data_IF_034741644438
#
_entry.id   IF_034741644438
#
_cell.length_a   1.000
_cell.length_b   1.000
_cell.length_c   1.000
_cell.angle_alpha   90.00
_cell.angle_beta   90.00
_cell.angle_gamma   90.00
#
_symmetry.space_group_name_H-M   'P 1'
#
loop_
_entity.id
_entity.type
_entity.pdbx_description
1 polymer ?
#
# COMPACT_ATOMS: atom_id res chain seq x y z
N UNK A 1 -7.44 41.36 -40.48
CA UNK A 1 -8.07 40.28 -40.54
C UNK A 1 -7.38 39.50 -40.59
N UNK A 2 -5.90 39.67 -40.05
CA UNK A 2 -5.48 38.62 -39.08
C UNK A 2 -5.32 38.13 -37.45
N UNK A 3 -5.88 39.72 -36.96
CA UNK A 3 -6.10 39.61 -35.23
C UNK A 3 -7.10 38.76 -35.42
N UNK A 4 -8.34 38.78 -36.33
CA UNK A 4 -9.94 37.77 -35.48
C UNK A 4 -9.26 36.66 -35.71
N UNK A 5 -8.58 35.73 -37.11
CA UNK A 5 -7.89 34.77 -37.27
C UNK A 5 -7.07 34.44 -35.92
N UNK A 6 -6.54 35.03 -35.25
CA UNK A 6 -5.50 34.87 -33.78
C UNK A 6 -6.83 34.56 -32.75
N UNK A 7 -7.60 35.39 -32.83
CA UNK A 7 -8.77 35.37 -31.67
C UNK A 7 -9.58 33.90 -31.28
N UNK A 8 -9.45 33.22 -32.87
CA UNK A 8 -10.17 31.84 -33.23
C UNK A 8 -9.86 30.50 -32.35
N UNK A 9 -8.65 30.63 -32.08
CA UNK A 9 -7.26 29.79 -31.35
C UNK A 9 -7.71 29.88 -29.72
N UNK A 10 -7.84 31.06 -29.50
CA UNK A 10 -7.98 30.89 -27.82
C UNK A 10 -9.61 31.20 -27.23
N UNK A 11 -10.26 30.40 -28.57
CA UNK A 11 -11.87 30.17 -27.35
C UNK A 11 -12.22 29.04 -26.63
N UNK A 12 -11.37 28.15 -26.73
CA UNK A 12 -11.56 26.87 -25.44
C UNK A 12 -11.23 27.39 -24.33
N UNK A 13 -10.45 28.82 -23.93
CA UNK A 13 -9.86 29.23 -22.14
C UNK A 13 -11.76 29.97 -21.43
N UNK A 14 -13.07 29.44 -22.39
CA UNK A 14 -13.98 30.48 -22.05
C UNK A 14 -14.89 29.54 -21.37
N UNK A 15 -14.25 28.38 -21.13
CA UNK A 15 -15.22 26.92 -21.01
C UNK A 15 -15.27 26.52 -19.54
N UNK A 16 -13.84 26.81 -18.75
CA UNK A 16 -13.56 26.03 -17.30
C UNK A 16 -13.96 27.17 -15.73
N UNK A 17 -15.73 27.60 -16.01
CA UNK A 17 -16.42 28.36 -15.20
C UNK A 17 -16.06 27.37 -13.89
N UNK A 18 -15.22 27.47 -12.90
CA UNK A 18 -15.07 27.25 -11.67
C UNK A 18 -16.27 26.50 -10.76
N UNK A 19 -16.50 25.34 -11.54
CA UNK A 19 -17.38 24.45 -11.25
C UNK A 19 -17.02 24.10 -9.81
N UNK A 20 -17.87 24.30 -8.41
CA UNK A 20 -17.31 23.81 -7.18
C UNK A 20 -17.14 22.16 -7.56
N UNK A 21 -16.46 21.78 -7.46
CA UNK A 21 -16.28 20.58 -6.89
C UNK A 21 -16.89 19.92 -6.09
N UNK A 22 -18.04 19.01 -6.19
CA UNK A 22 -18.75 18.21 -5.25
C UNK A 22 -17.20 17.76 -4.39
N UNK A 23 -16.84 18.09 -2.76
CA UNK A 23 -16.41 17.88 -1.74
C UNK A 23 -17.09 16.47 -1.58
N UNK A 24 -16.67 14.93 -2.36
CA UNK A 24 -17.19 13.91 -1.73
C UNK A 24 -17.09 13.90 -0.28
N UNK A 25 -18.26 13.91 0.63
CA UNK A 25 -18.40 14.16 1.90
C UNK A 25 -17.67 12.56 2.09
N UNK A 26 -16.89 12.59 3.14
CA UNK A 26 -16.58 10.94 3.37
C UNK A 26 -14.65 10.62 3.72
N UNK A 27 -14.11 11.41 3.65
CA UNK A 27 -12.51 11.24 3.54
C UNK A 27 -11.54 12.46 3.92
N UNK A 28 -11.25 12.88 5.70
CA UNK A 28 -10.94 13.94 5.84
C UNK A 28 -9.18 13.53 5.55
N UNK A 29 -8.03 13.41 4.75
CA UNK A 29 -7.18 12.79 4.81
C UNK A 29 -6.70 13.93 3.42
N UNK A 30 -5.46 14.96 5.15
CA UNK A 30 -5.26 16.29 4.80
C UNK A 30 -3.21 16.07 4.70
N UNK A 31 -3.23 14.64 4.33
CA UNK A 31 -1.69 14.52 3.94
C UNK A 31 -1.17 15.01 3.23
N UNK A 32 0.21 15.30 2.82
CA UNK A 32 1.00 15.91 2.02
C UNK A 32 1.05 15.35 0.58
N UNK A 33 0.30 16.07 -0.04
CA UNK A 33 0.43 15.51 -1.27
C UNK A 33 -1.73 15.30 -2.38
N UNK A 34 -2.36 16.06 -1.78
CA UNK A 34 -4.07 15.66 -1.83
C UNK A 34 -4.61 17.01 -1.49
N UNK A 35 -3.78 18.35 -1.38
CA UNK A 35 -4.01 19.22 -1.70
C UNK A 35 -4.59 19.85 -3.15
N UNK A 36 -5.46 19.65 -3.76
CA UNK A 36 -6.48 19.61 -4.46
C UNK A 36 -7.03 18.64 -5.36
N UNK A 37 -8.21 18.26 -4.39
CA UNK A 37 -9.83 18.21 -6.10
C UNK A 37 -9.67 16.87 -6.54
N UNK A 38 -8.53 16.05 -6.62
CA UNK A 38 -8.70 14.24 -7.18
C UNK A 38 -9.03 13.38 -6.91
N UNK A 39 -10.48 12.85 -6.43
CA UNK A 39 -10.68 11.71 -5.99
C UNK A 39 -10.11 10.84 -6.38
N UNK A 40 -8.96 10.36 -8.03
CA UNK A 40 -8.36 9.21 -8.35
C UNK A 40 -7.14 9.44 -7.74
N UNK A 41 -6.34 10.31 -7.20
CA UNK A 41 -5.20 10.36 -6.62
C UNK A 41 -4.62 10.26 -4.97
N UNK A 42 -6.14 10.20 -4.08
CA UNK A 42 -5.99 10.24 -2.92
C UNK A 42 -6.48 8.67 -3.01
N UNK A 43 -6.96 8.24 -3.73
CA UNK A 43 -7.19 6.65 -3.81
C UNK A 43 -6.21 5.59 -4.19
N UNK A 44 -5.31 6.18 -4.88
CA UNK A 44 -4.19 5.85 -5.27
C UNK A 44 -3.12 5.55 -4.36
N UNK A 45 -2.91 6.73 -3.86
CA UNK A 45 -2.10 6.97 -2.42
C UNK A 45 -2.36 6.68 -1.42
N UNK A 46 -3.65 5.63 -0.86
CA UNK A 46 -4.42 5.33 -0.37
C UNK A 46 -4.11 3.61 -0.08
N UNK A 47 -4.74 3.24 -1.36
CA UNK A 47 -4.13 1.53 -1.60
C UNK A 47 -2.54 0.98 -1.54
N UNK A 48 -1.74 2.39 -2.07
CA UNK A 48 -0.33 2.16 -1.96
C UNK A 48 -0.03 1.52 -0.79
N UNK A 49 -0.50 3.04 0.41
CA UNK A 49 -0.05 2.84 1.56
C UNK A 49 -0.60 1.78 2.49
N UNK A 50 -1.80 1.11 2.48
CA UNK A 50 -2.54 -0.27 2.67
C UNK A 50 -1.73 -1.32 2.09
N UNK A 51 -1.35 -1.59 1.39
CA UNK A 51 -0.75 -2.90 0.66
C UNK A 51 1.09 -2.64 0.85
N UNK A 52 1.14 -1.57 1.21
CA UNK A 52 2.74 -1.49 1.74
C UNK A 52 2.79 -2.06 3.31
N UNK A 53 1.96 -1.18 3.74
CA UNK A 53 1.48 -1.44 5.61
C UNK A 53 2.10 -3.36 6.41
N UNK A 54 1.20 -3.98 5.33
CA UNK A 54 1.14 -5.17 5.64
C UNK A 54 2.99 -6.06 5.40
N UNK A 55 3.42 -5.12 4.33
CA UNK A 55 4.74 -5.72 3.65
C UNK A 55 5.66 -5.40 5.09
N UNK A 56 5.45 -4.00 5.39
CA UNK A 56 6.30 -3.44 6.15
C UNK A 56 6.47 -3.94 7.48
N UNK A 57 5.27 -4.59 7.81
CA UNK A 57 5.10 -5.66 9.41
C UNK A 57 5.91 -6.69 9.39
N UNK A 58 5.50 -7.24 8.17
CA UNK A 58 6.15 -8.59 7.68
C UNK A 58 7.82 -8.78 7.80
N UNK A 59 8.30 -7.59 7.07
CA UNK A 59 9.70 -6.99 7.22
C UNK A 59 10.16 -6.90 9.06
N UNK A 60 8.94 -5.82 9.63
CA UNK A 60 9.65 -5.44 10.93
C UNK A 60 9.79 -6.74 12.12
N UNK A 61 8.98 -7.79 11.90
CA UNK A 61 8.54 -9.07 12.83
C UNK A 61 9.73 -10.10 12.37
N UNK A 62 9.76 -10.79 13.55
CA UNK A 62 10.66 -11.92 13.23
C UNK A 62 10.05 -13.18 12.35
N UNK A 63 9.22 -12.99 11.76
CA UNK A 63 8.25 -13.64 10.51
C UNK A 63 9.66 -13.67 9.65
N UNK A 64 10.06 -13.24 8.74
CA UNK A 64 11.11 -13.56 7.89
C UNK A 64 12.36 -14.07 8.30
N UNK A 65 12.39 -13.75 9.51
CA UNK A 65 13.82 -14.43 10.05
C UNK A 65 13.11 -16.27 10.01
N UNK A 66 12.45 -16.38 10.73
CA UNK A 66 11.82 -17.92 11.09
C UNK A 66 11.40 -18.51 9.86
N UNK A 67 11.23 -17.98 8.51
CA UNK A 67 11.07 -18.68 6.88
C UNK A 67 12.34 -18.74 6.38
N UNK A 68 13.42 -17.98 6.70
CA UNK A 68 14.57 -18.29 6.20
C UNK A 68 15.60 -19.50 6.66
N UNK A 69 15.27 -19.60 7.72
CA UNK A 69 15.50 -20.78 8.56
C UNK A 69 15.22 -22.14 8.66
N UNK A 70 13.76 -22.16 8.39
CA UNK A 70 13.06 -23.05 7.47
C UNK A 70 13.19 -23.20 6.77
N UNK A 71 13.63 -22.35 5.36
CA UNK A 71 13.89 -22.49 4.02
C UNK A 71 15.48 -23.64 4.15
N UNK A 72 16.39 -23.19 4.67
CA UNK A 72 17.86 -23.95 4.88
C UNK A 72 17.54 -24.94 5.58
N UNK A 73 16.54 -25.39 6.43
CA UNK A 73 16.25 -26.47 6.84
C UNK A 73 15.86 -27.48 6.03
N UNK A 74 15.02 -26.89 5.13
CA UNK A 74 14.17 -27.51 3.86
C UNK A 74 15.38 -28.46 3.15
N UNK A 75 16.16 -27.15 2.86
CA UNK A 75 17.35 -27.26 1.83
C UNK A 75 18.36 -28.48 2.79
N UNK A 76 18.90 -28.22 3.67
CA UNK A 76 19.60 -29.60 4.39
C UNK A 76 18.76 -30.77 4.44
N UNK A 77 17.67 -31.05 4.51
CA UNK A 77 16.84 -32.63 4.93
C UNK A 77 16.50 -33.06 3.10
N UNK A 78 17.21 -32.66 2.18
CA UNK A 78 17.20 -33.60 0.54
C UNK A 78 16.09 -33.97 0.07
N UNK A 79 14.68 -33.77 1.04
CA UNK A 79 13.45 -34.28 0.77
C UNK A 79 12.87 -33.09 0.03
N UNK A 80 12.52 -34.30 -1.18
CA UNK A 80 11.91 -32.63 -2.65
C UNK A 80 10.55 -32.37 -2.86
N UNK A 81 9.89 -33.14 -1.86
CA UNK A 81 8.43 -32.61 -1.37
C UNK A 81 8.01 -32.49 -0.16
N UNK A 82 8.24 -32.66 0.59
CA UNK A 82 8.14 -32.43 1.94
C UNK A 82 9.01 -30.95 2.78
N UNK A 83 8.57 -30.09 3.89
CA UNK A 83 7.26 -29.41 3.72
C UNK A 83 7.19 -28.57 2.38
N UNK A 84 5.72 -28.38 1.87
CA UNK A 84 5.68 -27.60 0.92
C UNK A 84 5.00 -25.58 1.26
N UNK A 85 5.86 -24.95 1.13
CA UNK A 85 6.25 -23.24 1.09
C UNK A 85 4.50 -23.18 1.81
N UNK A 86 3.75 -23.55 1.56
CA UNK A 86 2.08 -23.11 2.24
C UNK A 86 2.31 -23.60 3.65
N UNK A 87 3.08 -24.96 4.07
CA UNK A 87 3.10 -25.48 5.11
C UNK A 87 3.83 -24.59 6.17
N UNK A 88 4.96 -24.44 5.56
CA UNK A 88 6.27 -23.55 6.25
C UNK A 88 5.99 -22.56 6.64
N UNK A 89 5.03 -21.22 5.75
CA UNK A 89 4.28 -20.47 5.95
C UNK A 89 3.39 -20.45 7.66
N UNK A 90 2.50 -21.63 7.07
CA UNK A 90 1.61 -21.73 8.47
C UNK A 90 2.56 -22.05 9.41
N UNK A 91 3.54 -22.39 9.90
CA UNK A 91 4.02 -22.64 10.69
C UNK A 91 4.53 -21.48 11.17
N UNK A 92 5.39 -20.62 10.77
CA UNK A 92 6.21 -20.06 10.82
C UNK A 92 5.23 -18.46 11.45
N UNK A 93 4.02 -18.44 11.01
CA UNK A 93 2.83 -17.33 11.21
C UNK A 93 2.30 -17.90 12.70
N UNK A 94 1.87 -19.00 13.41
CA UNK A 94 1.59 -19.45 14.19
C UNK A 94 2.75 -19.46 15.35
N UNK A 95 4.12 -19.52 14.95
CA UNK A 95 5.31 -19.70 15.95
C UNK A 95 5.54 -17.85 15.95
N UNK A 96 5.51 -17.26 15.20
CA UNK A 96 5.44 -15.84 15.31
C UNK A 96 4.84 -15.07 16.04
N UNK A 97 3.12 -14.97 16.20
CA UNK A 97 2.15 -15.06 16.89
C UNK A 97 2.68 -15.32 18.44
N UNK A 98 2.85 -16.68 18.56
CA UNK A 98 3.74 -16.70 20.26
C UNK A 98 5.11 -15.96 20.18
N UNK A 99 6.04 -15.93 19.48
CA UNK A 99 7.14 -15.34 19.49
C UNK A 99 7.23 -13.65 19.79
N UNK A 100 5.61 -12.98 19.41
CA UNK A 100 5.24 -11.57 19.55
C UNK A 100 4.51 -11.22 20.68
N UNK A 101 3.80 -12.17 21.25
CA UNK A 101 3.34 -11.96 23.17
C UNK A 101 3.93 -11.05 23.58
N UNK A 102 5.12 -10.73 23.87
CA UNK A 102 5.81 -10.40 24.14
C UNK A 102 5.75 -8.61 24.29
N UNK A 103 5.72 -8.34 22.53
CA UNK A 103 5.24 -6.88 22.00
C UNK A 103 4.08 -6.53 22.30
N UNK A 104 3.18 -7.28 22.42
CA UNK A 104 1.32 -7.21 22.89
C UNK A 104 1.63 -6.48 24.35
N UNK A 105 2.04 -7.29 25.36
CA UNK A 105 2.20 -7.23 26.46
C UNK A 105 3.42 -5.92 27.11
N UNK A 106 4.17 -5.22 26.04
CA UNK A 106 4.41 -4.37 26.66
C UNK A 106 4.20 -2.69 26.41
N UNK A 107 3.13 -3.15 25.05
CA UNK A 107 2.10 -1.64 24.61
C UNK A 107 1.08 -2.08 25.08
N UNK A 108 0.70 -2.18 27.02
CA UNK A 108 -0.12 -2.11 27.76
C UNK A 108 0.24 -1.71 28.99
#
# INVERSE_FOLDING_TARGET
MVVVALGLIIAPVAGAVARPVPTAPGLPWTGPGVAGGSVPWNIVVLLTLLTLLPALLLAMTPFARLLVVFHFLRQALGTQSTPSNQTLIGLALILTLFLMQPVMTTIH
#
